data_IF_657738366035
#
_entry.id   IF_657738366035
#
_cell.length_a   1.000
_cell.length_b   1.000
_cell.length_c   1.000
_cell.angle_alpha   90.00
_cell.angle_beta   90.00
_cell.angle_gamma   90.00
#
_symmetry.space_group_name_H-M   'P 1'
#
loop_
_entity.id
_entity.type
_entity.pdbx_description
1 polymer ?
#
# COMPACT_ATOMS: atom_id res chain seq x y z
N UNK A 1 -11.01 -5.54 5.82
CA UNK A 1 -11.04 -4.28 5.36
C UNK A 1 -9.58 -4.72 4.59
N UNK A 2 -10.06 -3.82 3.20
CA UNK A 2 -8.60 -3.86 2.24
C UNK A 2 -8.31 -2.25 1.83
N UNK A 3 -6.47 -1.72 2.07
CA UNK A 3 -6.51 -1.01 2.02
C UNK A 3 -6.22 -0.62 0.67
N UNK A 4 -6.07 0.52 -0.51
CA UNK A 4 -5.36 0.67 -1.72
C UNK A 4 -4.48 1.54 -1.58
N UNK A 5 -3.14 1.44 -2.30
CA UNK A 5 -1.77 2.03 -2.05
C UNK A 5 -1.66 2.52 -3.64
N UNK A 6 -1.49 3.29 -3.62
CA UNK A 6 -0.89 4.14 -4.88
C UNK A 6 0.88 4.04 -4.67
N UNK A 7 1.66 3.31 -5.32
CA UNK A 7 2.81 2.91 -5.23
C UNK A 7 3.88 3.67 -6.57
N UNK A 8 4.78 4.07 -6.81
CA UNK A 8 5.51 3.73 -8.19
C UNK A 8 6.12 2.46 -8.66
N UNK A 9 6.22 2.75 -9.75
CA UNK A 9 6.24 1.41 -10.38
C UNK A 9 7.35 0.80 -10.38
N UNK A 10 8.48 1.41 -9.61
CA UNK A 10 9.91 1.27 -8.94
C UNK A 10 9.56 0.20 -7.57
N UNK A 11 8.79 0.54 -6.78
CA UNK A 11 8.44 0.05 -5.69
C UNK A 11 7.14 -0.97 -5.79
N UNK A 12 6.52 -0.58 -6.96
CA UNK A 12 5.40 -2.16 -7.42
C UNK A 12 6.59 -2.95 -8.03
N UNK A 13 7.10 -3.02 -8.46
CA UNK A 13 8.43 -3.91 -8.79
C UNK A 13 8.98 -4.66 -7.48
N UNK A 14 9.44 -4.17 -7.20
CA UNK A 14 10.56 -4.07 -5.92
C UNK A 14 9.25 -4.78 -4.95
N UNK A 15 7.97 -4.70 -4.45
CA UNK A 15 7.34 -5.53 -3.77
C UNK A 15 7.31 -6.50 -3.46
N UNK A 16 7.72 -7.47 -2.21
CA UNK A 16 7.55 -8.77 -2.19
C UNK A 16 7.26 -8.95 -0.55
N UNK A 17 6.96 -10.36 -0.68
CA UNK A 17 6.38 -10.80 1.13
C UNK A 17 7.57 -10.48 1.96
N UNK A 18 7.32 -10.15 2.95
CA UNK A 18 7.94 -9.39 3.96
C UNK A 18 8.90 -8.36 4.12
N UNK A 19 8.37 -7.58 2.52
CA UNK A 19 9.14 -6.17 1.84
C UNK A 19 8.50 -5.05 2.25
N UNK A 20 8.86 -4.04 2.04
CA UNK A 20 8.13 -3.23 2.45
C UNK A 20 7.91 -1.96 1.57
N UNK A 21 6.80 -1.17 1.01
CA UNK A 21 6.54 0.42 0.36
C UNK A 21 6.15 1.46 1.08
N UNK A 22 6.44 2.49 0.29
CA UNK A 22 5.39 3.63 0.76
C UNK A 22 4.35 3.86 -0.50
N UNK A 23 3.35 4.86 -0.32
CA UNK A 23 2.80 5.61 -1.40
C UNK A 23 1.67 6.35 -1.16
N UNK A 24 0.57 6.45 -1.53
CA UNK A 24 -0.36 7.60 -1.63
C UNK A 24 -1.40 6.30 -1.03
N UNK A 25 -2.22 6.43 -0.28
CA UNK A 25 -3.57 5.45 0.19
C UNK A 25 -4.98 6.84 -0.61
N UNK A 26 -5.76 5.46 -1.67
CA UNK A 26 -6.48 5.81 -2.52
C UNK A 26 -7.98 6.38 -1.65
N UNK A 27 -8.20 7.69 -2.26
CA UNK A 27 -9.67 7.95 -1.51
C UNK A 27 -9.09 9.07 -0.07
N UNK A 28 -8.01 8.87 -0.29
CA UNK A 28 -7.81 10.11 0.51
C UNK A 28 -6.34 10.81 0.30
N UNK A 29 -6.40 12.56 0.15
CA UNK A 29 -5.84 13.79 -0.37
C UNK A 29 -5.14 13.56 0.57
N UNK A 30 -3.56 14.01 0.15
CA UNK A 30 -2.29 13.99 1.17
C UNK A 30 -1.96 13.32 2.33
N UNK A 31 -2.23 11.62 2.12
CA UNK A 31 -2.14 10.79 2.95
C UNK A 31 -1.17 9.56 2.66
N UNK A 32 0.12 9.99 3.19
CA UNK A 32 0.78 8.33 2.80
C UNK A 32 0.94 7.03 3.77
N UNK A 33 0.98 6.01 3.15
CA UNK A 33 1.42 4.77 3.95
C UNK A 33 2.51 4.54 3.65
N UNK A 34 3.47 4.10 4.87
CA UNK A 34 4.58 2.74 4.77
C UNK A 34 3.88 1.75 5.29
N UNK A 35 3.98 0.67 4.06
CA UNK A 35 3.09 -0.26 4.32
C UNK A 35 4.31 -1.58 4.54
N UNK A 36 4.41 -2.67 5.60
CA UNK A 36 4.93 -3.36 5.51
C UNK A 36 3.91 -4.51 5.34
N UNK A 37 4.70 -5.04 3.91
CA UNK A 37 4.17 -6.47 3.04
C UNK A 37 4.15 -7.72 4.15
N UNK A 38 2.71 -8.33 4.03
CA UNK A 38 3.11 -9.83 4.54
C UNK A 38 3.15 -10.72 3.27
N UNK A 39 2.13 -11.52 3.25
CA UNK A 39 2.15 -12.44 1.99
C UNK A 39 1.27 -12.19 1.29
N UNK A 40 2.37 -12.36 -0.16
CA UNK A 40 1.33 -11.77 -1.47
C UNK A 40 0.60 -13.34 -2.03
N UNK A 41 -0.41 -12.72 -2.63
CA UNK A 41 -1.77 -13.78 -2.66
C UNK A 41 -2.45 -13.16 -4.15
N UNK A 42 -3.00 -14.15 -4.71
CA UNK A 42 -3.47 -13.70 -6.31
C UNK A 42 -4.33 -12.66 -6.07
N UNK A 43 -4.43 -11.84 -6.88
CA UNK A 43 -5.46 -10.63 -6.87
C UNK A 43 -6.41 -10.93 -8.07
N UNK A 44 -7.19 -10.86 -7.41
CA UNK A 44 -8.97 -11.30 -8.36
C UNK A 44 -9.22 -9.87 -8.75
N UNK A 45 -8.85 -9.75 -9.95
CA UNK A 45 -9.91 -8.23 -10.65
C UNK A 45 -11.19 -7.74 -10.19
N UNK A 46 -11.64 -6.98 -9.98
CA UNK A 46 -12.88 -6.67 -9.85
C UNK A 46 -13.69 -5.47 -11.24
N UNK A 47 -14.70 -5.30 -11.47
CA UNK A 47 -15.66 -4.88 -12.32
C UNK A 47 -15.19 -3.16 -12.43
N UNK A 48 -14.74 -2.51 -11.04
CA UNK A 48 -14.00 -1.14 -11.03
C UNK A 48 -12.77 -1.32 -10.98
N UNK A 49 -11.57 -1.87 -11.46
CA UNK A 49 -10.43 -2.15 -11.58
C UNK A 49 -10.14 -1.12 -13.38
N UNK A 50 -8.73 -0.90 -13.25
CA UNK A 50 -8.85 0.17 -14.78
C UNK A 50 -8.33 -1.27 -15.38
N UNK A 51 -8.35 -1.70 -16.25
CA UNK A 51 -7.02 -2.55 -16.98
C UNK A 51 -6.02 -2.15 -17.69
N UNK A 52 -5.74 -0.92 -17.32
CA UNK A 52 -4.18 -0.36 -17.28
C UNK A 52 -3.01 -0.29 -16.58
N UNK A 53 -3.76 -0.82 -14.70
CA UNK A 53 -3.24 -0.88 -13.58
C UNK A 53 -3.00 -1.92 -13.46
N UNK A 54 -2.03 -2.25 -13.06
CA UNK A 54 -0.81 -3.54 -12.47
C UNK A 54 -1.76 -3.22 -11.31
N UNK A 55 -2.10 -4.57 -10.61
CA UNK A 55 -2.60 -4.73 -9.17
C UNK A 55 -1.44 -5.77 -8.38
N UNK A 56 -1.19 -5.79 -6.89
CA UNK A 56 -0.99 -6.87 -6.13
C UNK A 56 -1.23 -6.65 -4.90
N UNK A 57 -2.07 -8.22 -4.51
CA UNK A 57 -2.83 -8.15 -3.20
C UNK A 57 -1.28 -8.84 -1.97
N UNK A 58 -2.10 -8.19 -1.17
CA UNK A 58 -1.02 -8.88 0.02
C UNK A 58 -1.41 -8.68 1.16
N UNK A 59 -1.62 -10.25 2.44
CA UNK A 59 -2.38 -10.18 3.31
C UNK A 59 -1.48 -10.16 4.25
N UNK A 60 -2.10 -9.12 6.05
CA UNK A 60 -1.14 -9.56 6.91
C UNK A 60 -0.38 -8.44 6.89
N UNK A 61 -0.42 -7.34 6.21
CA UNK A 61 0.28 -5.89 6.28
C UNK A 61 0.01 -5.23 7.31
N UNK A 62 1.48 -4.58 7.63
CA UNK A 62 1.06 -3.27 8.52
C UNK A 62 1.15 -1.81 8.06
N UNK A 63 0.27 -1.45 8.05
CA UNK A 63 -0.17 0.35 7.36
C UNK A 63 0.49 1.34 8.56
N UNK A 64 1.24 2.17 7.93
CA UNK A 64 1.57 3.10 9.30
C UNK A 64 1.22 4.72 7.94
N UNK A 65 -0.06 5.52 8.67
CA UNK A 65 0.24 6.53 8.29
C UNK A 65 0.55 7.67 8.60
N UNK A 66 1.15 8.95 7.39
CA UNK A 66 1.41 9.99 8.05
C UNK A 66 0.33 11.20 6.85
N UNK A 67 0.55 12.09 7.11
CA UNK A 67 -0.01 13.47 6.28
C UNK A 67 0.98 14.07 5.32
N UNK A 68 1.87 14.10 5.49
CA UNK A 68 3.52 14.37 4.30
C UNK A 68 3.96 12.76 4.66
N UNK A 69 5.06 12.61 3.39
CA UNK A 69 6.36 12.32 3.37
C UNK A 69 7.38 12.08 4.38
N UNK A 70 7.91 13.46 4.47
CA UNK A 70 8.93 13.68 5.96
C UNK A 70 8.44 13.40 6.43
N UNK A 71 7.37 13.03 7.25
CA UNK A 71 7.09 12.21 8.70
C UNK A 71 6.99 11.01 8.38
N UNK A 72 7.17 10.16 7.25
CA UNK A 72 6.79 8.82 7.24
C UNK A 72 8.77 8.70 7.49
N UNK A 73 9.49 9.45 6.72
CA UNK A 73 10.65 9.02 6.75
C UNK A 73 11.48 9.48 8.07
N UNK A 74 10.92 10.40 8.80
CA UNK A 74 10.75 10.01 10.40
C UNK A 74 10.17 9.64 11.21
N UNK A 75 9.24 8.49 10.69
CA UNK A 75 9.05 7.95 11.43
C UNK A 75 7.88 8.21 12.54
N UNK A 76 7.31 9.42 12.23
CA UNK A 76 6.29 10.25 12.83
C UNK A 76 4.76 9.60 11.81
N UNK A 77 3.88 8.86 12.69
CA UNK A 77 2.70 8.37 12.22
C UNK A 77 1.51 9.47 13.13
N UNK A 78 0.76 9.41 12.22
CA UNK A 78 -0.52 10.25 12.31
C UNK A 78 -1.51 9.25 12.69
N UNK A 79 -1.43 7.73 12.19
CA UNK A 79 -2.14 6.59 12.92
C UNK A 79 -1.76 5.42 12.41
N UNK A 80 -2.35 4.19 12.47
CA UNK A 80 -1.79 2.85 12.16
C UNK A 80 -3.33 1.71 11.77
N UNK A 81 -2.66 0.87 11.03
CA UNK A 81 -3.75 -0.53 10.86
C UNK A 81 -2.50 -1.69 10.58
N UNK A 82 -3.09 -2.24 11.54
CA UNK A 82 -2.23 -3.60 11.65
C UNK A 82 -3.13 -4.75 11.45
N UNK A 83 -2.51 -6.06 10.61
CA UNK A 83 -3.11 -6.98 10.08
C UNK A 83 -4.01 -6.84 9.07
N UNK A 84 -3.65 -5.56 8.37
CA UNK A 84 -5.02 -5.57 6.95
C UNK A 84 -4.70 -6.70 5.48
N UNK A 85 -5.38 -5.95 4.82
CA UNK A 85 -5.03 -6.35 3.32
C UNK A 85 -4.88 -5.16 2.61
N UNK A 86 -3.59 -4.77 1.97
CA UNK A 86 -3.10 -4.26 0.78
C UNK A 86 -3.08 -4.21 -0.57
N UNK A 87 -3.72 -3.32 -1.12
CA UNK A 87 -4.05 -3.66 -2.33
C UNK A 87 -2.84 -2.71 -3.06
N UNK A 88 -1.56 -3.02 -3.85
CA UNK A 88 -0.76 -1.76 -4.35
C UNK A 88 -1.25 -2.23 -5.84
N UNK A 89 -0.96 -0.88 -6.13
CA UNK A 89 -1.11 -0.42 -7.88
C UNK A 89 -0.11 0.72 -8.15
N UNK A 90 0.34 0.59 -9.42
CA UNK A 90 1.06 1.64 -10.61
C UNK A 90 0.20 2.42 -11.69
#
# INVERSE_FOLDING_TARGET
>A
MALRVKVTRADFESATSGGWVDGLVQGRKDVWAYVELGTEQEYVPSSGDNPRTEYRLFRGCDAFFAKSQEKLEALNYDGQLLSVTVILYS
#
